data_IF_761661694243
#
_entry.id   IF_761661694243
#
_cell.length_a   1.000
_cell.length_b   1.000
_cell.length_c   1.000
_cell.angle_alpha   90.00
_cell.angle_beta   90.00
_cell.angle_gamma   90.00
#
_symmetry.space_group_name_H-M   'P 1'
#
loop_
_entity.id
_entity.type
_entity.pdbx_description
1 polymer ?
#
# COMPACT_ATOMS: atom_id res chain seq x y z
N UNK A 1 -29.99 -35.61 21.17
CA UNK A 1 -29.68 -37.02 20.43
C UNK A 1 -29.86 -38.51 22.04
N UNK A 2 -29.24 -38.59 23.24
CA UNK A 2 -29.59 -39.82 23.93
C UNK A 2 -31.23 -40.08 23.82
N UNK A 3 -32.04 -39.11 23.59
CA UNK A 3 -33.35 -39.75 24.47
C UNK A 3 -34.49 -40.52 22.92
N UNK A 4 -33.77 -40.03 21.63
CA UNK A 4 -34.00 -40.72 20.44
C UNK A 4 -33.26 -42.24 19.88
N UNK A 5 -32.28 -42.05 21.04
CA UNK A 5 -31.64 -43.48 20.13
C UNK A 5 -31.70 -44.58 21.59
N UNK A 6 -31.98 -44.13 22.74
CA UNK A 6 -33.12 -44.67 23.89
C UNK A 6 -34.65 -45.04 23.23
N UNK A 7 -35.13 -44.37 22.69
CA UNK A 7 -36.75 -44.47 21.47
C UNK A 7 -36.39 -46.09 20.60
N UNK A 8 -35.31 -45.33 19.88
CA UNK A 8 -35.23 -46.66 18.76
C UNK A 8 -34.91 -47.92 19.42
N UNK A 9 -34.04 -47.46 19.98
CA UNK A 9 -33.47 -48.88 20.98
C UNK A 9 -34.81 -49.52 21.60
N UNK A 10 -35.74 -48.97 22.19
CA UNK A 10 -37.17 -49.37 22.92
C UNK A 10 -37.73 -49.92 22.12
N UNK A 11 -37.97 -49.27 20.80
CA UNK A 11 -38.84 -49.74 19.72
C UNK A 11 -38.33 -51.14 19.07
N UNK A 12 -36.76 -51.15 18.99
CA UNK A 12 -36.47 -52.18 18.49
C UNK A 12 -36.15 -53.86 19.23
N UNK A 13 -35.92 -53.04 20.90
CA UNK A 13 -36.19 -54.04 21.64
C UNK A 13 -37.90 -54.97 22.02
N UNK A 14 -38.67 -53.91 22.09
CA UNK A 14 -40.07 -54.11 21.28
C UNK A 14 -40.58 -55.36 20.47
N UNK A 15 -39.85 -54.43 19.41
CA UNK A 15 -40.39 -55.39 18.28
C UNK A 15 -39.25 -57.19 18.23
N UNK A 16 -38.13 -57.26 19.04
CA UNK A 16 -37.24 -58.26 18.75
C UNK A 16 -38.39 -59.02 20.11
N UNK A 17 -39.02 -58.24 21.00
CA UNK A 17 -39.40 -59.41 22.23
C UNK A 17 -40.63 -59.67 21.78
N UNK A 18 -41.56 -59.32 20.61
CA UNK A 18 -42.81 -59.52 20.15
C UNK A 18 -42.58 -60.64 18.96
N UNK A 19 -41.16 -60.84 18.54
CA UNK A 19 -41.15 -61.86 17.50
C UNK A 19 -40.91 -62.92 18.39
N UNK A 20 -39.86 -62.68 19.64
CA UNK A 20 -39.67 -64.11 20.55
C UNK A 20 -40.71 -64.45 21.24
N UNK A 21 -41.76 -63.55 21.60
CA UNK A 21 -42.99 -63.93 22.44
C UNK A 21 -44.10 -64.33 21.15
N UNK A 22 -43.83 -64.68 19.95
CA UNK A 22 -44.65 -65.09 18.97
C UNK A 22 -43.90 -66.68 18.93
N UNK A 23 -42.83 -67.04 19.00
CA UNK A 23 -42.48 -67.85 18.69
C UNK A 23 -42.41 -68.73 19.74
N UNK A 24 -42.59 -68.16 21.04
CA UNK A 24 -42.91 -69.21 22.43
C UNK A 24 -44.26 -69.64 22.79
N UNK A 25 -45.34 -69.19 22.05
CA UNK A 25 -46.79 -69.47 22.28
C UNK A 25 -47.33 -69.86 20.80
N UNK A 26 -46.25 -70.92 20.13
CA UNK A 26 -46.35 -71.60 19.01
C UNK A 26 -47.66 -72.81 19.29
N UNK A 27 -48.99 -72.52 19.64
CA UNK A 27 -49.68 -73.29 19.40
C UNK A 27 -51.43 -72.61 20.16
N UNK A 28 -51.24 -71.88 20.18
CA UNK A 28 -52.49 -70.93 20.07
C UNK A 28 -52.84 -69.92 18.62
N UNK A 29 -54.00 -70.51 17.68
CA UNK A 29 -53.79 -70.72 16.20
C UNK A 29 -54.48 -69.41 15.84
N UNK A 30 -54.40 -67.70 16.09
CA UNK A 30 -54.13 -66.98 15.56
C UNK A 30 -53.57 -65.60 16.24
N UNK A 31 -53.03 -65.27 17.19
CA UNK A 31 -51.77 -64.21 17.89
C UNK A 31 -50.99 -64.03 17.15
N UNK A 32 -50.29 -65.54 17.29
CA UNK A 32 -48.49 -65.29 16.97
C UNK A 32 -48.41 -64.79 15.68
N UNK A 33 -49.10 -64.82 14.27
CA UNK A 33 -48.80 -64.33 12.79
C UNK A 33 -49.27 -62.50 12.80
N UNK A 34 -49.90 -61.82 13.76
CA UNK A 34 -50.33 -61.14 14.16
C UNK A 34 -49.21 -60.28 14.98
N UNK A 35 -48.54 -60.75 15.87
CA UNK A 35 -47.91 -59.66 16.62
C UNK A 35 -46.40 -60.05 15.65
N UNK A 36 -46.37 -61.18 14.84
CA UNK A 36 -44.83 -61.02 14.01
C UNK A 36 -44.82 -59.73 12.92
N UNK A 37 -46.18 -59.82 11.72
CA UNK A 37 -46.45 -58.74 11.26
C UNK A 37 -46.42 -57.39 11.96
N UNK A 38 -46.74 -56.88 13.10
CA UNK A 38 -46.43 -55.66 13.66
C UNK A 38 -45.06 -55.18 14.34
N UNK A 39 -44.44 -56.57 14.68
CA UNK A 39 -43.01 -56.65 15.08
C UNK A 39 -42.33 -56.13 13.80
N UNK A 40 -42.47 -56.85 12.58
CA UNK A 40 -41.66 -56.44 11.61
C UNK A 40 -41.95 -55.18 10.50
N UNK A 41 -43.21 -54.77 10.94
CA UNK A 41 -43.72 -53.51 10.35
C UNK A 41 -42.80 -52.46 11.27
N UNK A 42 -43.11 -52.31 12.50
CA UNK A 42 -42.31 -51.24 13.78
C UNK A 42 -40.91 -51.34 13.53
N UNK A 43 -40.04 -52.74 13.03
CA UNK A 43 -39.18 -52.80 13.14
C UNK A 43 -38.57 -51.88 11.37
N UNK A 44 -39.07 -51.96 10.71
CA UNK A 44 -38.75 -51.24 9.72
C UNK A 44 -39.44 -49.50 9.49
N UNK A 45 -40.55 -49.80 9.77
CA UNK A 45 -40.98 -48.04 9.48
C UNK A 45 -40.31 -47.26 10.70
N UNK A 46 -40.10 -47.01 11.91
CA UNK A 46 -39.49 -46.26 13.08
C UNK A 46 -38.98 -46.11 12.33
N UNK A 47 -37.31 -46.76 12.47
CA UNK A 47 -35.84 -45.89 11.99
C UNK A 47 -36.41 -45.13 10.21
N UNK A 48 -37.03 -45.37 9.69
CA UNK A 48 -37.37 -45.12 8.24
C UNK A 48 -38.28 -43.47 8.37
N UNK A 49 -39.01 -43.56 9.35
CA UNK A 49 -39.69 -42.04 9.76
C UNK A 49 -38.52 -41.00 10.59
N UNK A 50 -37.99 -41.73 11.18
CA UNK A 50 -36.76 -40.87 12.36
C UNK A 50 -35.91 -40.33 11.37
N UNK A 51 -35.51 -41.26 10.21
CA UNK A 51 -34.12 -40.78 9.26
C UNK A 51 -34.86 -39.69 8.40
N UNK A 52 -35.80 -39.76 7.87
CA UNK A 52 -36.70 -38.63 6.90
C UNK A 52 -37.03 -37.40 8.29
N UNK A 53 -37.34 -37.35 9.25
CA UNK A 53 -37.86 -36.31 10.36
C UNK A 53 -36.13 -35.53 10.48
N UNK A 54 -34.94 -36.50 10.55
CA UNK A 54 -33.57 -35.98 10.68
C UNK A 54 -33.05 -35.49 8.90
N UNK A 55 -33.66 -35.70 8.07
CA UNK A 55 -32.74 -35.19 6.99
C UNK A 55 -33.94 -33.84 6.31
N UNK A 56 -35.12 -33.78 6.92
CA UNK A 56 -35.79 -32.56 7.01
C UNK A 56 -35.37 -31.55 8.00
N UNK A 57 -34.92 -31.98 9.01
CA UNK A 57 -33.84 -30.93 10.13
C UNK A 57 -33.03 -30.20 9.45
N UNK A 58 -32.12 -31.18 8.64
CA UNK A 58 -30.91 -30.85 8.16
C UNK A 58 -31.10 -29.94 7.07
N UNK A 59 -31.81 -29.93 6.26
CA UNK A 59 -32.73 -29.22 4.69
C UNK A 59 -33.06 -28.39 5.64
N UNK A 60 -33.44 -27.83 6.58
CA UNK A 60 -34.37 -26.76 7.31
C UNK A 60 -33.09 -26.18 8.13
N UNK A 61 -32.07 -26.56 8.76
CA UNK A 61 -30.21 -26.03 9.15
C UNK A 61 -29.57 -25.64 7.77
N UNK A 62 -29.36 -25.81 6.66
CA UNK A 62 -28.84 -25.83 5.27
C UNK A 62 -29.32 -24.61 4.66
N UNK A 63 -30.53 -24.56 4.95
CA UNK A 63 -31.68 -23.04 4.49
C UNK A 63 -30.92 -21.93 5.14
N UNK A 64 -31.51 -22.29 6.56
CA UNK A 64 -30.83 -20.86 7.55
C UNK A 64 -29.17 -20.44 7.34
N UNK A 65 -28.59 -21.56 7.15
CA UNK A 65 -27.11 -21.11 6.82
C UNK A 65 -26.99 -20.21 5.43
N UNK A 66 -27.55 -21.15 4.96
CA UNK A 66 -27.44 -20.17 3.49
C UNK A 66 -28.19 -18.67 3.14
N UNK A 67 -28.85 -18.56 4.19
CA UNK A 67 -29.71 -17.31 4.67
C UNK A 67 -28.55 -16.48 4.98
N UNK A 68 -27.99 -17.17 6.07
CA UNK A 68 -27.11 -16.63 7.12
C UNK A 68 -25.68 -16.02 6.04
N UNK A 69 -25.71 -16.80 5.38
CA UNK A 69 -24.62 -16.39 4.51
C UNK A 69 -24.58 -15.62 3.38
N UNK A 70 -25.85 -15.12 2.91
CA UNK A 70 -26.33 -13.99 1.77
C UNK A 70 -26.49 -12.54 2.27
N UNK A 71 -26.59 -12.80 4.17
CA UNK A 71 -26.78 -11.50 4.73
C UNK A 71 -25.63 -10.98 4.92
N UNK A 72 -24.52 -12.27 5.40
CA UNK A 72 -23.16 -12.22 5.38
C UNK A 72 -22.43 -10.90 4.35
N UNK A 73 -22.85 -11.79 2.78
CA UNK A 73 -22.33 -11.16 1.77
C UNK A 73 -22.88 -9.64 1.35
N UNK A 74 -24.39 -9.39 1.76
CA UNK A 74 -24.83 -8.21 1.48
C UNK A 74 -24.06 -7.14 2.45
N UNK A 75 -23.58 -7.67 3.81
CA UNK A 75 -23.05 -6.45 4.62
C UNK A 75 -21.62 -6.35 4.49
N UNK A 76 -21.27 -7.50 3.96
CA UNK A 76 -19.66 -7.12 3.04
C UNK A 76 -19.60 -5.76 2.25
N UNK A 77 -20.66 -6.75 0.84
CA UNK A 77 -21.06 -5.37 -0.30
C UNK A 77 -21.40 -3.81 0.36
N UNK A 78 -22.15 -4.01 1.15
CA UNK A 78 -22.25 -2.94 1.67
C UNK A 78 -21.50 -2.01 2.66
N UNK A 79 -20.40 -2.49 3.35
CA UNK A 79 -18.93 -2.09 4.08
C UNK A 79 -18.25 -1.79 2.66
N UNK A 80 -18.17 -2.82 1.69
CA UNK A 80 -17.13 -2.32 0.88
C UNK A 80 -17.47 -1.15 0.05
N UNK A 81 -19.11 -0.74 -0.51
CA UNK A 81 -19.51 0.40 -0.68
C UNK A 81 -19.42 1.96 0.01
N UNK A 82 -19.22 1.77 1.58
CA UNK A 82 -19.37 2.29 1.98
C UNK A 82 -17.78 2.82 2.60
N UNK A 83 -16.92 2.10 2.31
CA UNK A 83 -15.38 2.17 2.08
C UNK A 83 -14.75 3.08 1.01
N UNK A 84 -15.36 2.61 0.08
CA UNK A 84 -14.90 3.34 -1.54
C UNK A 84 -15.81 5.10 -1.35
N UNK A 85 -16.86 4.52 -0.71
CA UNK A 85 -17.50 6.12 -0.68
C UNK A 85 -16.42 7.41 -0.04
N UNK A 86 -16.34 6.71 1.39
CA UNK A 86 -15.40 7.37 2.37
C UNK A 86 -14.15 7.64 1.62
N UNK A 87 -13.58 6.55 1.00
CA UNK A 87 -12.40 7.03 0.34
C UNK A 87 -12.89 8.16 -0.48
N UNK A 88 -13.67 7.97 -1.38
CA UNK A 88 -14.01 9.04 -2.12
C UNK A 88 -14.27 10.39 -2.04
N UNK A 89 -14.86 10.62 -0.74
CA UNK A 89 -14.66 11.60 0.25
C UNK A 89 -14.02 12.81 0.88
N UNK A 90 -13.33 11.73 1.50
CA UNK A 90 -11.49 12.36 2.14
C UNK A 90 -10.69 12.41 0.87
N UNK A 91 -10.76 11.94 -0.11
CA UNK A 91 -10.03 12.91 -1.39
C UNK A 91 -10.14 13.84 -2.03
N UNK A 92 -11.21 14.04 -2.08
CA UNK A 92 -12.01 15.93 -2.51
C UNK A 92 -11.99 16.66 -1.40
N UNK A 93 -12.33 16.29 -0.22
CA UNK A 93 -12.10 17.82 0.88
C UNK A 93 -10.85 17.72 0.92
N UNK A 94 -9.97 16.54 1.55
CA UNK A 94 -8.48 17.24 1.52
C UNK A 94 -7.69 17.21 0.12
N UNK A 95 -7.89 17.35 -1.20
CA UNK A 95 -7.57 18.15 -2.46
C UNK A 95 -7.12 19.49 -1.76
N UNK A 96 -8.62 20.29 -2.26
CA UNK A 96 -8.20 21.55 -1.72
C UNK A 96 -7.66 22.50 -0.75
N UNK A 97 -7.49 22.16 0.38
CA UNK A 97 -6.00 22.53 1.71
C UNK A 97 -5.35 22.05 1.36
N UNK A 98 -4.87 21.31 0.80
CA UNK A 98 -4.06 20.58 0.29
C UNK A 98 -3.04 21.39 -1.09
N UNK A 99 -3.84 21.82 -2.14
CA UNK A 99 -3.43 22.99 -3.31
C UNK A 99 -3.23 23.79 -2.58
N UNK A 100 -4.18 24.37 -1.95
CA UNK A 100 -3.99 25.36 -1.11
C UNK A 100 -3.10 25.74 -0.06
N UNK A 101 -2.29 24.55 0.40
CA UNK A 101 -1.47 24.25 1.04
C UNK A 101 0.31 24.70 0.15
N UNK A 102 0.13 23.84 -0.79
CA UNK A 102 1.11 24.14 -1.75
C UNK A 102 1.14 25.31 -2.44
N UNK A 103 -0.07 26.14 -2.97
CA UNK A 103 0.02 27.44 -3.34
C UNK A 103 0.60 28.21 -2.44
N UNK A 104 0.13 28.05 -1.34
CA UNK A 104 0.96 28.79 -0.14
C UNK A 104 2.25 28.99 -0.11
N UNK A 105 3.06 27.65 -0.13
CA UNK A 105 4.53 28.02 -0.29
C UNK A 105 5.06 28.09 -1.11
N UNK A 106 4.42 28.05 -2.83
CA UNK A 106 4.88 28.78 -3.64
C UNK A 106 4.84 29.79 -3.87
N UNK A 107 4.00 30.46 -3.65
CA UNK A 107 3.76 32.16 -3.44
C UNK A 107 4.63 32.83 -1.88
N UNK A 108 4.86 32.65 -1.11
CA UNK A 108 5.62 32.65 0.19
C UNK A 108 6.60 32.18 0.41
N UNK A 109 7.22 31.40 0.12
CA UNK A 109 8.54 30.90 0.12
C UNK A 109 9.07 30.25 1.30
N UNK A 110 7.70 30.09 3.12
CA UNK A 110 8.38 30.63 4.23
C UNK A 110 8.38 29.29 4.26
N UNK A 111 9.34 29.37 5.71
CA UNK A 111 9.46 28.14 6.26
C UNK A 111 8.39 27.65 7.11
N UNK A 112 7.60 27.97 7.34
CA UNK A 112 6.15 27.43 7.89
C UNK A 112 5.45 26.16 6.63
N UNK A 113 4.81 27.27 5.67
CA UNK A 113 4.29 26.92 4.20
C UNK A 113 4.85 25.33 3.73
N UNK A 114 6.68 25.47 3.87
CA UNK A 114 7.63 24.60 3.15
C UNK A 114 7.35 23.33 4.09
N UNK A 115 7.44 23.56 5.61
CA UNK A 115 7.65 22.45 6.37
C UNK A 115 6.03 21.70 6.36
N UNK A 116 4.89 22.34 6.11
CA UNK A 116 4.07 21.61 6.39
C UNK A 116 3.76 20.82 5.24
N UNK A 117 3.75 21.70 3.73
CA UNK A 117 3.93 20.76 2.84
C UNK A 117 5.04 19.69 2.78
N UNK A 118 6.35 19.60 2.78
CA UNK A 118 6.96 18.57 3.30
C UNK A 118 6.70 17.33 4.18
N UNK A 119 6.14 17.73 5.21
CA UNK A 119 5.49 17.12 6.38
C UNK A 119 4.45 16.29 5.86
N UNK A 120 3.29 16.95 5.25
CA UNK A 120 2.23 16.37 4.50
C UNK A 120 2.19 15.07 3.97
N UNK A 121 3.38 15.65 2.54
CA UNK A 121 3.83 14.69 1.64
C UNK A 121 4.55 13.81 1.89
N UNK A 122 5.60 13.55 3.06
CA UNK A 122 5.87 12.82 3.58
C UNK A 122 5.08 11.63 4.49
N UNK A 123 4.17 11.97 5.49
CA UNK A 123 2.66 11.46 6.33
C UNK A 123 2.13 10.67 5.06
N UNK A 124 1.59 11.14 3.37
CA UNK A 124 1.42 10.37 2.73
C UNK A 124 2.44 9.30 2.17
N UNK A 125 3.22 9.56 2.21
CA UNK A 125 4.56 8.43 1.68
C UNK A 125 4.70 9.10 0.28
N UNK A 126 4.48 9.98 -0.04
CA UNK A 126 4.40 10.85 -1.53
C UNK A 126 6.07 11.14 -1.73
N UNK A 127 6.76 11.98 -1.00
CA UNK A 127 8.22 11.46 -0.72
C UNK A 127 8.71 10.87 0.03
N UNK A 128 10.31 11.00 -0.22
CA UNK A 128 10.97 9.35 0.75
C UNK A 128 11.15 10.30 1.91
N UNK A 129 11.48 9.26 3.07
CA UNK A 129 11.42 9.60 4.37
C UNK A 129 12.67 10.62 4.54
N UNK A 130 13.60 10.10 3.42
CA UNK A 130 15.03 11.27 4.11
C UNK A 130 14.75 12.68 3.43
N UNK A 131 13.73 12.50 2.43
CA UNK A 131 13.86 13.84 2.61
C UNK A 131 13.78 14.33 0.80
N UNK A 132 13.56 15.92 0.17
CA UNK A 132 13.30 15.79 -1.23
C UNK A 132 14.81 16.59 -1.21
N UNK A 133 15.53 15.63 -2.73
CA UNK A 133 16.39 16.99 -3.29
C UNK A 133 16.19 17.69 -4.76
N UNK A 134 16.79 18.81 -4.45
CA UNK A 134 16.51 20.15 -5.23
C UNK A 134 18.32 20.45 -5.97
N UNK A 135 18.45 20.87 -7.21
CA UNK A 135 19.41 21.01 -7.78
C UNK A 135 19.01 22.82 -7.82
N UNK A 136 19.97 23.74 -7.09
CA UNK A 136 20.17 24.84 -6.82
C UNK A 136 20.87 25.49 -8.20
N UNK A 137 20.28 26.72 -8.55
CA UNK A 137 20.90 26.72 -9.64
C UNK A 137 22.50 27.70 -8.48
N UNK A 138 24.18 27.87 -9.19
CA UNK A 138 24.82 28.14 -8.81
C UNK A 138 25.98 27.05 -7.57
N UNK A 139 25.24 26.34 -7.07
CA UNK A 139 25.80 24.41 -6.98
C UNK A 139 26.68 23.89 -8.52
N UNK A 140 27.66 23.98 -8.29
CA UNK A 140 28.72 22.47 -9.36
C UNK A 140 28.70 21.52 -8.61
N UNK A 141 27.66 20.69 -9.39
CA UNK A 141 28.19 19.06 -8.98
C UNK A 141 27.75 19.06 -7.47
N UNK A 142 26.36 19.36 -6.64
CA UNK A 142 26.16 19.48 -5.59
C UNK A 142 24.63 19.28 -5.97
N UNK A 143 23.78 18.94 -4.57
CA UNK A 143 22.03 19.24 -4.54
C UNK A 143 21.47 19.81 -2.75
N UNK A 144 20.95 20.27 -2.83
CA UNK A 144 20.12 20.64 -1.28
C UNK A 144 19.06 19.65 -1.25
N UNK A 145 19.33 18.63 -0.07
CA UNK A 145 18.44 17.99 0.89
C UNK A 145 17.61 18.70 1.59
N UNK A 146 16.17 18.45 1.52
CA UNK A 146 15.43 19.36 2.25
C UNK A 146 14.44 18.25 3.28
N UNK A 147 14.01 18.60 4.48
CA UNK A 147 13.63 17.80 5.47
C UNK A 147 12.62 18.03 6.28
N UNK A 148 11.23 17.74 6.91
CA UNK A 148 10.58 18.73 7.62
C UNK A 148 11.51 17.94 8.93
N UNK A 149 11.73 18.29 9.69
CA UNK A 149 12.20 18.20 11.08
C UNK A 149 11.32 19.17 12.28
N UNK A 150 10.98 18.23 13.42
CA UNK A 150 9.74 18.71 14.22
C UNK A 150 9.05 20.24 14.46
N UNK A 151 10.09 21.25 14.56
CA UNK A 151 9.64 23.05 14.57
C UNK A 151 10.48 23.58 13.23
N UNK A 152 11.19 22.70 12.54
CA UNK A 152 11.92 23.38 11.57
C UNK A 152 12.17 23.21 9.98
N UNK A 153 12.59 23.37 9.16
CA UNK A 153 13.45 22.59 7.56
C UNK A 153 14.69 22.40 7.80
N UNK A 154 14.91 21.49 7.73
CA UNK A 154 16.77 21.26 7.77
C UNK A 154 17.30 20.79 6.23
N UNK A 155 18.11 21.66 6.18
CA UNK A 155 18.44 21.56 4.84
C UNK A 155 20.42 20.85 4.42
N UNK A 156 20.49 19.99 4.04
CA UNK A 156 21.98 19.86 3.63
C UNK A 156 22.57 19.91 2.17
N UNK A 157 23.87 20.53 2.30
CA UNK A 157 24.21 19.78 0.93
C UNK A 157 25.21 18.61 0.55
N UNK A 158 24.62 17.72 -0.56
CA UNK A 158 24.84 16.14 -1.00
C UNK A 158 25.90 17.33 -2.16
N UNK A 159 27.02 15.97 -2.74
CA UNK A 159 27.70 15.95 -3.41
C UNK A 159 26.55 15.41 -4.60
N UNK A 160 27.08 15.44 -5.80
CA UNK A 160 26.47 14.68 -7.21
C UNK A 160 26.66 13.01 -7.18
N UNK A 161 28.49 13.01 -6.72
CA UNK A 161 28.41 11.46 -6.62
C UNK A 161 27.56 10.39 -5.23
N UNK A 162 26.84 11.14 -4.54
CA UNK A 162 25.91 10.54 -3.22
C UNK A 162 27.13 10.66 -2.32
N UNK A 163 28.04 10.81 -2.25
CA UNK A 163 29.48 11.13 -1.06
C UNK A 163 28.45 12.41 0.38
N UNK A 164 28.80 11.75 1.61
CA UNK A 164 28.85 12.66 2.30
C UNK A 164 29.98 13.69 2.16
N UNK A 165 30.22 14.67 1.50
CA UNK A 165 31.04 15.86 2.18
C UNK A 165 31.58 15.71 3.56
N UNK A 166 32.81 14.83 3.82
CA UNK A 166 33.43 15.01 5.19
C UNK A 166 32.81 16.53 6.22
N UNK A 167 32.27 17.23 5.69
CA UNK A 167 32.35 18.62 6.71
C UNK A 167 30.80 18.70 6.31
N UNK A 168 29.77 18.46 5.83
CA UNK A 168 28.23 18.73 5.18
C UNK A 168 27.85 18.66 7.06
N UNK A 169 27.07 19.16 7.19
CA UNK A 169 26.24 19.27 8.37
C UNK A 169 24.50 19.74 8.05
N UNK A 170 23.62 19.25 8.73
CA UNK A 170 22.27 19.78 8.79
C UNK A 170 22.36 21.36 8.78
N UNK A 171 21.62 22.25 8.09
CA UNK A 171 21.94 23.47 8.86
C UNK A 171 19.82 24.05 8.79
N UNK A 172 19.95 23.76 10.26
CA UNK A 172 18.10 24.52 10.16
C UNK A 172 17.96 25.38 9.91
N UNK A 173 16.73 25.88 9.23
CA UNK A 173 16.15 26.87 8.78
C UNK A 173 15.00 26.65 9.67
N UNK A 174 15.38 27.85 10.56
CA UNK A 174 14.13 28.17 12.14
C UNK A 174 12.73 29.10 11.85
N UNK A 175 11.65 28.66 12.21
CA UNK A 175 10.62 30.00 12.00
C UNK A 175 11.08 30.93 12.47
N UNK A 176 10.54 32.21 11.69
CA UNK A 176 11.09 33.46 11.45
C UNK A 176 12.32 33.93 11.28
N UNK A 177 13.18 32.70 10.65
CA UNK A 177 14.54 33.04 10.25
C UNK A 177 14.67 33.63 8.53
N UNK A 178 15.36 34.76 8.35
CA UNK A 178 15.22 34.78 6.71
C UNK A 178 15.87 34.10 6.06
N UNK A 179 15.44 33.54 4.53
CA UNK A 179 15.60 32.69 3.68
C UNK A 179 17.51 33.22 3.33
N UNK A 180 17.87 34.39 3.31
CA UNK A 180 19.17 34.91 3.28
C UNK A 180 20.02 34.62 4.32
N UNK A 181 19.54 34.74 5.41
CA UNK A 181 20.56 33.97 6.25
C UNK A 181 21.27 32.68 5.91
N UNK A 182 19.92 31.58 5.82
CA UNK A 182 19.99 29.94 5.79
C UNK A 182 21.14 30.26 3.94
N UNK A 183 20.64 30.92 3.35
CA UNK A 183 21.86 30.95 1.66
C UNK A 183 22.91 31.47 2.39
N UNK A 184 23.13 32.54 2.98
CA UNK A 184 24.66 32.55 3.23
C UNK A 184 25.35 31.79 4.38
N UNK A 185 24.64 30.84 4.95
CA UNK A 185 25.18 29.63 5.65
C UNK A 185 25.92 28.66 4.54
N UNK A 186 24.48 28.29 3.87
CA UNK A 186 24.89 27.28 2.43
C UNK A 186 25.77 27.43 1.81
N UNK A 187 26.28 28.88 1.65
CA UNK A 187 26.92 29.28 0.79
C UNK A 187 28.86 29.33 1.06
N UNK A 188 28.68 29.59 2.22
CA UNK A 188 29.94 29.37 3.28
C UNK A 188 30.44 27.77 3.48
N UNK A 189 29.35 27.07 3.75
CA UNK A 189 29.95 25.76 3.25
C UNK A 189 29.63 25.16 2.33
N UNK A 190 29.38 25.62 0.99
CA UNK A 190 29.70 25.66 -0.32
C UNK A 190 31.04 25.28 -0.42
N UNK A 191 31.52 27.10 -0.32
CA UNK A 191 32.93 27.03 -0.37
C UNK A 191 33.80 26.09 -0.41
N UNK A 192 33.83 26.38 1.02
CA UNK A 192 34.93 25.34 1.77
C UNK A 192 34.80 23.81 1.44
N UNK A 193 33.44 22.92 0.76
CA UNK A 193 33.81 21.70 0.41
C UNK A 193 33.66 21.83 -1.26
N UNK A 194 34.87 23.12 -1.88
CA UNK A 194 35.24 23.44 -3.41
C UNK A 194 33.36 23.47 -4.34
N UNK A 195 32.49 23.33 -3.78
CA UNK A 195 31.32 23.13 -4.70
C UNK A 195 30.36 24.16 -5.00
N UNK A 196 30.76 25.87 -4.46
CA UNK A 196 30.38 26.37 -4.93
C UNK A 196 30.62 27.15 -6.42
N UNK A 197 29.70 27.48 -7.00
CA UNK A 197 29.95 27.98 -8.74
C UNK A 197 30.27 29.21 -8.75
N UNK A 198 30.14 30.03 -9.41
CA UNK A 198 29.99 31.30 -10.12
C UNK A 198 28.64 31.89 -9.37
N UNK A 199 28.46 32.64 -8.17
CA UNK A 199 26.94 33.26 -7.74
C UNK A 199 26.74 32.47 -6.63
N UNK A 200 25.77 33.24 -5.74
CA UNK A 200 25.27 32.62 -4.54
C UNK A 200 23.99 31.87 -4.79
N UNK A 201 23.65 30.66 -4.19
CA UNK A 201 22.80 29.90 -4.41
C UNK A 201 21.58 30.69 -3.68
N UNK A 202 20.48 30.68 -4.28
CA UNK A 202 19.48 30.80 -4.33
C UNK A 202 18.77 29.89 -3.48
N UNK A 203 17.33 29.72 -2.49
CA UNK A 203 16.67 28.55 -2.33
C UNK A 203 15.66 28.06 -3.45
N UNK A 204 15.85 27.21 -3.55
CA UNK A 204 15.14 26.37 -4.76
C UNK A 204 14.07 25.88 -4.21
N UNK A 205 13.01 26.97 -3.93
CA UNK A 205 11.90 26.78 -3.34
C UNK A 205 10.75 26.36 -4.15
N UNK A 206 10.60 27.15 -5.18
CA UNK A 206 9.87 26.55 -6.57
C UNK A 206 9.96 25.45 -6.75
N UNK A 207 11.24 24.75 -7.51
CA UNK A 207 11.40 23.38 -7.32
C UNK A 207 11.20 22.34 -6.47
N UNK A 208 10.94 22.75 -5.49
CA UNK A 208 10.90 21.79 -4.13
C UNK A 208 9.98 21.53 -4.09
N UNK A 209 8.55 23.01 -4.48
CA UNK A 209 7.31 22.50 -4.24
C UNK A 209 6.69 21.82 -5.50
N UNK A 210 7.43 22.09 -6.78
CA UNK A 210 7.03 21.72 -8.16
C UNK A 210 6.97 20.20 -8.04
N UNK A 211 8.43 19.68 -7.35
CA UNK A 211 8.53 18.11 -6.66
C UNK A 211 7.56 17.82 -6.00
N UNK A 212 6.83 18.50 -4.49
CA UNK A 212 6.11 17.60 -3.70
C UNK A 212 4.84 17.52 -4.58
N UNK A 213 4.87 18.52 -5.99
CA UNK A 213 3.11 18.51 -6.31
C UNK A 213 2.92 17.37 -7.53
N UNK A 214 4.25 17.23 -7.46
CA UNK A 214 4.48 15.95 -8.70
C UNK A 214 4.14 14.58 -8.03
N UNK A 215 4.92 14.78 -6.77
CA UNK A 215 5.07 13.37 -6.09
C UNK A 215 3.37 13.12 -5.63
N UNK A 216 2.70 14.32 -5.10
CA UNK A 216 1.09 13.98 -4.33
C UNK A 216 0.37 13.58 -5.46
N UNK A 217 0.70 14.59 -6.74
CA UNK A 217 0.02 14.19 -8.05
C UNK A 217 -0.01 12.50 -8.15
N UNK A 218 1.20 12.20 -8.33
CA UNK A 218 1.11 10.75 -8.69
C UNK A 218 0.60 9.82 -8.08
N UNK A 219 0.19 10.30 -6.53
CA UNK A 219 0.34 9.62 -5.29
C UNK A 219 -1.31 9.50 -4.81
N UNK A 220 -2.03 10.89 -5.46
CA UNK A 220 -3.18 10.60 -5.14
C UNK A 220 -3.74 10.36 -6.44
N UNK A 221 -3.54 10.49 -7.54
CA UNK A 221 -4.43 9.58 -8.85
C UNK A 221 -4.75 10.65 -10.16
N UNK A 222 -3.90 10.86 -10.73
CA UNK A 222 -3.90 10.96 -12.48
C UNK A 222 -3.08 9.95 -13.28
N UNK A 223 -2.39 9.26 -12.29
CA UNK A 223 -1.53 7.91 -13.29
C UNK A 223 -1.25 6.95 -12.41
N UNK A 224 0.09 6.72 -13.21
CA UNK A 224 0.60 5.34 -11.79
C UNK A 224 1.51 5.68 -10.97
N UNK A 225 1.14 5.37 -9.87
CA UNK A 225 2.27 5.48 -8.35
C UNK A 225 3.83 5.40 -9.46
N UNK A 226 4.18 6.32 -8.56
CA UNK A 226 5.99 6.56 -8.76
C UNK A 226 6.68 6.14 -7.63
N UNK A 227 5.63 5.76 -6.39
CA UNK A 227 6.60 5.94 -5.19
C UNK A 227 7.23 7.08 -4.81
N UNK A 228 7.62 6.81 -3.83
CA UNK A 228 8.31 8.23 -3.00
C UNK A 228 9.37 9.42 -4.08
N UNK A 229 8.47 10.54 -4.10
CA UNK A 229 9.93 11.24 -4.80
C UNK A 229 10.94 11.48 -4.58
N UNK A 230 11.95 11.32 -5.36
CA UNK A 230 13.80 12.13 -4.60
C UNK A 230 13.93 13.36 -5.38
N UNK A 231 13.69 13.34 -6.36
CA UNK A 231 14.33 14.17 -7.27
C UNK A 231 13.96 14.15 -8.46
N UNK A 232 13.99 15.55 -9.38
CA UNK A 232 13.94 15.38 -11.19
C UNK A 232 15.15 15.46 -11.50
N UNK A 233 15.60 14.52 -12.53
CA UNK A 233 16.48 14.12 -13.40
C UNK A 233 16.52 15.26 -14.74
N UNK A 234 15.92 16.24 -14.90
CA UNK A 234 15.88 17.48 -16.05
C UNK A 234 14.28 17.50 -16.12
N UNK A 235 13.66 17.55 -17.17
CA UNK A 235 12.91 17.92 -17.49
C UNK A 235 11.77 16.62 -17.57
N UNK A 236 12.53 15.33 -18.03
CA UNK A 236 11.87 14.53 -18.70
C UNK A 236 11.90 12.99 -17.66
N UNK A 237 12.80 12.83 -16.60
CA UNK A 237 13.20 12.56 -15.52
C UNK A 237 12.88 12.45 -14.35
N UNK A 238 11.88 11.89 -13.73
CA UNK A 238 12.11 11.55 -12.11
C UNK A 238 12.64 10.60 -11.43
N UNK A 239 13.31 10.43 -10.05
CA UNK A 239 14.01 9.73 -9.20
C UNK A 239 13.01 9.55 -8.08
N UNK A 240 12.64 8.25 -7.70
CA UNK A 240 12.18 7.68 -6.75
C UNK A 240 12.63 6.69 -5.67
N UNK A 241 12.22 6.54 -4.70
CA UNK A 241 12.77 5.65 -4.18
C UNK A 241 12.95 3.79 -4.89
N UNK A 242 12.02 3.68 -5.60
CA UNK A 242 12.34 2.53 -6.16
C UNK A 242 12.67 2.39 -7.61
N UNK A 243 12.66 3.35 -8.25
CA UNK A 243 13.22 3.65 -9.28
C UNK A 243 13.41 4.72 -10.40
N UNK A 244 13.98 5.03 -11.44
CA UNK A 244 13.47 6.05 -12.27
C UNK A 244 12.66 6.15 -13.22
N UNK A 245 11.81 7.12 -13.55
CA UNK A 245 10.63 7.23 -14.45
C UNK A 245 10.89 7.80 -15.52
N UNK A 246 9.99 8.08 -16.47
CA UNK A 246 9.76 8.90 -17.87
C UNK A 246 8.79 9.53 -17.09
N UNK A 247 8.22 11.18 -17.70
CA UNK A 247 7.48 12.01 -17.23
C UNK A 247 6.36 11.79 -18.71
N UNK A 248 6.89 11.45 -19.96
CA UNK A 248 6.19 10.18 -20.86
C UNK A 248 6.45 8.85 -20.54
N UNK A 249 5.42 8.66 -19.73
CA UNK A 249 4.98 7.48 -18.95
C UNK A 249 4.96 6.42 -20.51
N UNK A 250 5.54 5.14 -20.53
CA UNK A 250 5.85 4.25 -19.26
C UNK A 250 6.93 4.10 -18.83
N UNK A 251 7.52 4.64 -19.05
CA UNK A 251 8.94 4.04 -18.80
C UNK A 251 9.37 4.09 -17.29
N UNK A 252 10.49 3.07 -16.92
CA UNK A 252 10.54 2.53 -15.18
C UNK A 252 11.61 1.85 -15.49
N UNK A 253 12.96 2.41 -14.75
CA UNK A 253 13.87 1.83 -14.27
C UNK A 253 14.26 1.41 -13.12
N UNK A 254 13.85 -0.20 -12.53
CA UNK A 254 13.84 -0.35 -11.22
C UNK A 254 15.41 -0.08 -10.73
N UNK A 255 15.11 0.55 -9.48
CA UNK A 255 16.40 1.21 -8.37
C UNK A 255 17.74 0.08 -8.38
N UNK A 256 17.13 -1.96 -8.27
CA UNK A 256 18.31 -2.38 -8.68
C UNK A 256 19.14 -2.70 -9.77
N UNK A 257 18.31 -2.32 -11.40
CA UNK A 257 19.30 -2.22 -12.52
C UNK A 257 19.46 -0.71 -12.54
N UNK A 258 19.32 0.31 -11.83
CA UNK A 258 20.51 1.73 -11.80
C UNK A 258 21.73 1.10 -10.92
N UNK A 259 21.72 0.56 -10.07
CA UNK A 259 22.93 0.59 -9.05
C UNK A 259 23.54 -0.84 -9.36
N UNK A 260 23.36 -1.91 -10.12
CA UNK A 260 23.88 -2.94 -10.32
C UNK A 260 24.55 -2.17 -12.12
N UNK A 261 24.44 -1.93 -12.88
CA UNK A 261 25.01 -2.00 -13.93
C UNK A 261 25.24 -0.49 -14.63
N UNK A 262 26.56 -0.31 -14.91
CA UNK A 262 27.42 0.61 -15.58
C UNK A 262 27.26 0.77 -16.96
N UNK A 263 26.98 -0.27 -17.95
CA UNK A 263 26.82 -0.43 -18.99
C UNK A 263 26.08 -0.94 -19.89
N UNK A 264 24.73 -1.93 -19.11
CA UNK A 264 23.93 -2.82 -20.05
C UNK A 264 22.36 -2.22 -20.02
N UNK A 265 22.21 -1.28 -19.65
CA UNK A 265 20.52 -0.87 -19.46
C UNK A 265 20.74 0.09 -20.20
N UNK A 266 21.74 0.89 -20.93
CA UNK A 266 21.42 1.46 -22.33
C UNK A 266 20.81 0.60 -23.36
N UNK A 267 21.75 -0.53 -23.51
CA UNK A 267 21.81 -1.72 -24.67
C UNK A 267 20.92 -2.38 -24.18
N UNK A 268 19.89 -2.54 -23.30
CA UNK A 268 18.44 -3.82 -23.25
C UNK A 268 17.30 -2.89 -22.87
N UNK A 269 17.65 -1.79 -23.08
CA UNK A 269 16.29 -0.48 -22.88
C UNK A 269 16.59 -0.01 -24.75
N UNK A 270 17.67 0.60 -25.27
CA UNK A 270 17.87 0.05 -27.07
C UNK A 270 16.67 -0.49 -27.53
N UNK A 271 16.92 -1.99 -27.27
CA UNK A 271 16.50 -3.22 -27.62
C UNK A 271 14.95 -3.40 -27.73
N UNK A 272 14.43 -2.66 -26.92
CA UNK A 272 13.00 -3.00 -26.35
C UNK A 272 12.08 -1.98 -26.72
N UNK A 273 12.43 -1.24 -26.76
CA UNK A 273 11.10 0.42 -27.20
C UNK A 273 11.57 1.72 -28.16
N UNK A 274 11.32 2.20 -28.82
CA UNK A 274 11.30 3.41 -29.97
C UNK A 274 10.41 4.54 -29.15
N UNK A 275 10.62 5.67 -30.00
CA UNK A 275 12.29 6.26 -29.71
C UNK A 275 12.27 7.02 -28.27
N UNK A 276 13.27 6.15 -27.73
CA UNK A 276 13.79 7.10 -26.79
C UNK A 276 13.90 8.72 -26.61
N UNK A 277 13.65 9.46 -25.51
CA UNK A 277 13.91 10.26 -24.85
C UNK A 277 15.88 10.36 -25.60
N UNK A 278 16.07 11.50 -25.98
CA UNK A 278 18.16 11.46 -26.40
C UNK A 278 18.52 10.36 -25.61
N UNK A 279 19.72 9.65 -25.94
CA UNK A 279 19.98 8.63 -25.42
C UNK A 279 21.28 9.26 -23.87
N UNK A 280 21.42 10.50 -24.64
CA UNK A 280 22.49 11.08 -23.45
C UNK A 280 21.49 12.04 -22.74
N UNK A 281 20.29 12.34 -22.57
CA UNK A 281 18.90 12.31 -21.43
C UNK A 281 18.87 11.39 -20.21
N UNK A 282 18.91 10.25 -20.98
CA UNK A 282 18.48 8.90 -20.01
C UNK A 282 20.12 8.61 -19.51
N UNK A 283 20.98 8.68 -19.87
CA UNK A 283 22.34 8.29 -19.62
C UNK A 283 22.84 9.20 -17.94
N UNK A 284 22.26 10.26 -18.45
CA UNK A 284 22.52 11.73 -17.63
C UNK A 284 21.79 11.38 -16.45
N UNK A 285 20.50 10.69 -16.52
CA UNK A 285 19.59 10.13 -15.09
C UNK A 285 19.66 9.35 -14.37
N UNK A 286 20.23 8.46 -15.07
CA UNK A 286 20.93 7.27 -14.84
C UNK A 286 21.74 7.66 -13.60
N UNK A 287 22.98 8.07 -14.25
CA UNK A 287 24.29 8.36 -12.99
C UNK A 287 23.60 9.35 -12.37
N UNK A 288 22.87 10.29 -12.32
CA UNK A 288 21.82 10.98 -11.50
C UNK A 288 21.25 9.76 -10.28
N UNK A 289 20.41 9.36 -11.07
CA UNK A 289 20.16 8.16 -10.03
C UNK A 289 20.70 7.21 -9.21
N UNK A 290 22.10 6.88 -9.51
CA UNK A 290 22.97 6.04 -8.85
C UNK A 290 23.26 6.49 -7.75
N UNK A 291 23.99 7.86 -8.18
CA UNK A 291 24.24 8.74 -7.40
C UNK A 291 23.42 9.13 -6.10
N UNK A 292 22.19 9.72 -6.17
CA UNK A 292 20.73 9.28 -5.49
C UNK A 292 20.71 8.38 -4.58
N UNK A 293 20.96 7.03 -5.36
CA UNK A 293 20.82 6.00 -4.42
C UNK A 293 22.00 5.69 -3.60
N UNK A 294 23.16 5.98 -3.73
CA UNK A 294 24.17 5.72 -2.90
C UNK A 294 24.34 6.59 -1.68
N UNK A 295 23.68 7.91 -1.74
CA UNK A 295 23.55 8.21 -0.68
C UNK A 295 22.24 8.50 0.27
N UNK A 296 21.83 7.69 -0.40
CA UNK A 296 21.18 6.78 1.25
C UNK A 296 21.79 5.92 2.14
N UNK A 297 21.69 6.12 2.97
CA UNK A 297 22.23 4.84 4.10
C UNK A 297 21.28 3.53 4.07
N UNK A 298 21.73 2.53 3.73
CA UNK A 298 20.64 1.79 4.03
C UNK A 298 19.77 1.69 4.76
N UNK A 299 18.51 1.83 4.68
CA UNK A 299 17.63 1.90 5.47
C UNK A 299 17.13 0.69 5.91
N UNK A 300 17.27 0.65 7.25
CA UNK A 300 16.15 -0.56 8.35
C UNK A 300 15.16 -0.82 7.80
N UNK A 301 15.43 -1.95 6.79
CA UNK A 301 13.88 -2.52 6.42
C UNK A 301 13.25 -3.24 7.32
#
# INVERSE_FOLDING_TARGET
>A
MRRLHWAIWLATGLGAAMVVGGWVMDGMGYVPGFLLEIGATLILLVPLAVLERRLHRTEQQTQELNEGLRRVDQRIHRAAEEIERLGRMSVEEGYGDREAALNTAENRGDQPSVRQVLQQAQEMGAISAGGVRVRPEGLVDARLRFRAARAAVTVRIETESGGQPTASSWQSWRPGENARRLCRRLNAEARDMGVAGPGMPHLPVEELVALVRLAVASHTGDGRDLGAVVELAGDEWVISDDGLYGRPWPYRVPRTLVIETTTNVLTQYRVRNAPLADPARLAAALELARAAYRSEPPGEQ
#
